data_IF_415567540292
#
_entry.id   IF_415567540292
#
_cell.length_a   1.000
_cell.length_b   1.000
_cell.length_c   1.000
_cell.angle_alpha   90.00
_cell.angle_beta   90.00
_cell.angle_gamma   90.00
#
_symmetry.space_group_name_H-M   'P 1'
#
loop_
_entity.id
_entity.type
_entity.pdbx_description
1 polymer ?
#
# COMPACT_ATOMS: atom_id res chain seq x y z
N UNK A 1 -8.76 16.84 -7.79
CA UNK A 1 -7.88 16.22 -6.56
C UNK A 1 -6.99 17.71 -5.65
N UNK A 2 -7.13 17.42 -4.42
CA UNK A 2 -7.85 19.09 -3.48
C UNK A 2 -5.77 18.66 -3.36
N UNK A 3 -5.33 17.64 -2.73
CA UNK A 3 -3.84 17.83 -1.85
C UNK A 3 -2.89 18.11 -2.98
N UNK A 4 -2.56 17.47 -4.79
CA UNK A 4 -1.72 17.84 -5.61
C UNK A 4 -1.87 19.41 -5.80
N UNK A 5 -2.87 19.97 -6.06
CA UNK A 5 -3.27 21.39 -6.23
C UNK A 5 -2.55 22.23 -4.96
N UNK A 6 -2.64 21.97 -3.84
CA UNK A 6 -2.29 22.51 -2.53
C UNK A 6 -0.62 22.74 -2.91
N UNK A 7 -0.04 20.97 -3.25
CA UNK A 7 1.67 21.20 -3.71
C UNK A 7 2.15 21.68 -4.33
N UNK A 8 1.09 22.22 -5.31
CA UNK A 8 1.71 23.04 -6.86
C UNK A 8 1.52 24.66 -6.44
N UNK A 9 0.93 24.81 -5.58
CA UNK A 9 1.14 26.46 -4.81
C UNK A 9 2.13 26.81 -4.01
N UNK A 10 2.00 25.65 -2.87
CA UNK A 10 3.26 26.03 -1.80
C UNK A 10 4.39 25.51 -2.62
N UNK A 11 4.87 24.74 -3.43
CA UNK A 11 6.03 24.57 -3.91
C UNK A 11 5.99 25.59 -5.34
N UNK A 12 5.54 25.88 -5.98
CA UNK A 12 5.16 27.05 -6.78
C UNK A 12 5.53 26.34 -8.28
N UNK A 13 5.00 25.35 -8.45
CA UNK A 13 5.20 24.02 -9.07
C UNK A 13 4.44 24.68 -10.77
N UNK A 14 5.01 24.35 -11.65
CA UNK A 14 4.85 24.50 -12.82
C UNK A 14 3.87 23.74 -13.30
N UNK A 15 2.59 23.52 -13.35
CA UNK A 15 1.67 23.32 -14.14
C UNK A 15 1.68 22.02 -15.76
N UNK A 16 2.58 23.07 -15.94
CA UNK A 16 2.65 22.87 -17.78
C UNK A 16 4.11 21.55 -17.82
N UNK A 17 5.05 21.79 -17.05
CA UNK A 17 6.16 20.66 -17.07
C UNK A 17 5.05 19.18 -16.02
N UNK A 18 4.41 19.75 -14.95
CA UNK A 18 3.97 18.50 -14.37
C UNK A 18 3.06 17.62 -15.38
N UNK A 19 2.59 18.33 -16.90
CA UNK A 19 2.01 17.48 -17.76
C UNK A 19 0.23 17.82 -17.25
N UNK A 20 0.47 18.65 -16.62
CA UNK A 20 -1.32 19.09 -15.74
C UNK A 20 -1.82 20.55 -16.46
N UNK A 21 -1.29 21.19 -17.75
CA UNK A 21 -1.75 21.84 -18.46
C UNK A 21 -1.26 22.01 -19.70
N UNK A 22 -1.91 21.84 -20.70
CA UNK A 22 -1.88 21.61 -22.14
C UNK A 22 -1.54 23.53 -22.53
N UNK A 23 -0.79 23.16 -24.32
CA UNK A 23 -1.32 24.65 -25.01
C UNK A 23 0.57 25.38 -25.55
N UNK A 24 0.84 26.14 -25.91
CA UNK A 24 1.98 26.88 -26.30
C UNK A 24 1.81 27.92 -25.40
N UNK A 25 3.59 28.22 -25.16
CA UNK A 25 3.98 29.22 -24.44
C UNK A 25 3.75 29.45 -22.43
N UNK A 26 3.80 30.26 -21.83
CA UNK A 26 4.04 30.34 -20.24
C UNK A 26 2.60 29.79 -19.79
N UNK A 27 2.68 28.67 -18.34
CA UNK A 27 1.36 28.60 -17.84
C UNK A 27 0.70 29.44 -17.28
N UNK A 28 -0.64 29.28 -17.08
CA UNK A 28 -1.12 30.15 -16.43
C UNK A 28 -0.99 30.64 -15.13
N UNK A 29 -0.58 29.32 -14.05
CA UNK A 29 0.26 29.81 -12.73
C UNK A 29 1.05 30.83 -12.82
N UNK A 30 2.18 30.64 -14.06
CA UNK A 30 3.23 31.79 -13.95
C UNK A 30 2.48 33.37 -14.33
N UNK A 31 1.56 33.23 -15.19
CA UNK A 31 0.58 34.84 -15.10
C UNK A 31 0.40 35.49 -13.71
N UNK A 32 -0.08 34.22 -12.67
CA UNK A 32 -1.24 34.44 -11.57
C UNK A 32 0.56 34.70 -10.43
N UNK A 33 2.22 34.47 -10.86
CA UNK A 33 2.77 34.74 -10.12
C UNK A 33 3.15 33.34 -8.68
N UNK A 34 2.53 32.16 -9.50
CA UNK A 34 2.09 31.34 -8.55
C UNK A 34 3.37 30.04 -9.24
N UNK A 35 4.12 30.28 -10.32
CA UNK A 35 4.88 29.20 -10.72
C UNK A 35 6.38 30.40 -11.04
N UNK A 36 7.30 29.83 -10.84
CA UNK A 36 8.67 30.45 -10.97
C UNK A 36 9.32 30.52 -12.35
N UNK A 37 8.53 29.65 -13.41
CA UNK A 37 8.88 30.26 -14.56
C UNK A 37 9.63 29.25 -15.28
N UNK A 38 9.47 27.95 -15.50
CA UNK A 38 10.53 26.73 -15.38
C UNK A 38 10.11 26.65 -16.77
N UNK A 39 8.85 26.55 -17.43
CA UNK A 39 7.90 26.11 -18.53
C UNK A 39 8.25 27.84 -19.65
N UNK A 40 8.63 28.87 -18.92
CA UNK A 40 9.44 29.97 -19.97
C UNK A 40 11.01 30.11 -19.87
N UNK A 41 11.24 29.01 -19.62
CA UNK A 41 12.78 29.17 -19.44
C UNK A 41 13.32 30.10 -18.72
N UNK A 42 13.08 30.78 -17.68
CA UNK A 42 13.57 31.27 -17.18
C UNK A 42 14.03 30.90 -15.41
N UNK A 43 13.26 29.69 -15.29
CA UNK A 43 13.58 28.50 -14.35
C UNK A 43 14.48 27.50 -15.18
N UNK A 44 15.79 27.13 -14.75
CA UNK A 44 16.33 25.91 -14.77
C UNK A 44 15.56 24.31 -14.33
N UNK A 45 14.74 23.57 -15.51
CA UNK A 45 14.46 22.50 -15.03
C UNK A 45 14.92 21.88 -13.78
N UNK A 46 15.76 21.95 -14.00
CA UNK A 46 16.55 20.70 -12.70
C UNK A 46 16.07 21.29 -11.08
N UNK A 47 16.00 22.95 -11.03
CA UNK A 47 15.60 23.71 -9.93
C UNK A 47 14.42 22.73 -9.83
N UNK A 48 13.45 23.26 -10.58
CA UNK A 48 11.95 23.16 -10.85
C UNK A 48 11.41 21.37 -10.36
N UNK A 49 12.90 20.42 -10.90
CA UNK A 49 12.46 18.84 -10.46
C UNK A 49 12.61 18.76 -9.06
N UNK A 50 13.94 19.40 -8.60
CA UNK A 50 14.41 19.49 -6.83
C UNK A 50 13.34 20.08 -6.02
N UNK A 51 12.03 21.25 -6.57
CA UNK A 51 11.20 21.69 -5.73
C UNK A 51 10.29 20.72 -5.66
N UNK A 52 9.91 19.44 -7.07
CA UNK A 52 8.91 18.63 -7.24
C UNK A 52 9.36 17.16 -6.54
N UNK A 53 10.84 17.30 -6.10
CA UNK A 53 10.91 16.24 -5.25
C UNK A 53 10.62 16.10 -3.45
N UNK A 54 11.23 17.80 -2.76
CA UNK A 54 10.75 18.12 -1.67
C UNK A 54 9.02 18.82 -1.70
N UNK A 55 8.52 18.40 -2.44
CA UNK A 55 7.03 18.86 -2.29
C UNK A 55 6.57 17.33 -1.98
N UNK A 56 6.96 16.44 -2.80
CA UNK A 56 6.53 14.90 -2.50
C UNK A 56 7.32 14.20 -1.31
N UNK A 57 8.63 15.14 -0.52
CA UNK A 57 8.90 13.99 0.62
C UNK A 57 8.16 13.85 1.50
N UNK A 58 7.31 14.46 2.26
CA UNK A 58 6.09 14.50 3.25
C UNK A 58 5.76 13.24 3.25
N UNK A 59 5.33 13.20 1.42
CA UNK A 59 4.45 11.69 1.48
C UNK A 59 5.15 10.67 0.88
N UNK A 60 6.40 10.53 1.17
CA UNK A 60 7.18 9.42 0.38
C UNK A 60 6.21 7.77 1.25
N UNK A 61 6.38 6.48 0.58
CA UNK A 61 5.54 5.39 1.09
C UNK A 61 7.26 4.69 1.40
N UNK A 62 6.86 3.72 2.40
CA UNK A 62 7.76 3.05 3.00
C UNK A 62 8.18 2.32 1.54
N UNK A 63 9.04 1.50 1.30
CA UNK A 63 9.71 0.14 0.39
C UNK A 63 8.70 -0.64 1.62
N UNK A 64 8.05 -1.84 0.23
CA UNK A 64 7.69 -2.66 0.80
C UNK A 64 8.41 -3.96 1.38
N UNK A 65 8.40 -4.21 2.45
CA UNK A 65 9.43 -4.92 2.97
C UNK A 65 9.36 -6.38 3.14
N UNK A 66 8.75 -6.84 2.53
CA UNK A 66 8.31 -8.04 1.80
C UNK A 66 8.58 -8.72 0.20
N UNK A 67 9.25 -10.18 0.42
CA UNK A 67 9.34 -10.21 -1.13
C UNK A 67 8.13 -10.62 -2.15
N UNK A 68 6.93 -11.04 -1.29
CA UNK A 68 5.62 -11.32 -1.82
C UNK A 68 4.55 -10.60 -0.79
N UNK A 69 3.74 -11.16 -0.72
CA UNK A 69 2.12 -11.06 -0.05
C UNK A 69 2.34 -11.28 1.25
N UNK A 70 1.92 -10.38 2.10
CA UNK A 70 1.94 -10.85 3.58
C UNK A 70 0.16 -10.63 4.02
N UNK A 71 0.37 -10.82 5.43
CA UNK A 71 -0.67 -11.24 6.02
C UNK A 71 -0.66 -10.49 7.64
N UNK A 72 -1.93 -10.00 8.10
CA UNK A 72 -1.78 -9.42 8.94
C UNK A 72 -3.10 -10.25 9.82
N UNK A 73 -3.17 -10.88 11.45
CA UNK A 73 -3.96 -11.91 11.52
C UNK A 73 -4.30 -10.92 12.93
N UNK A 74 -5.63 -10.72 13.40
CA UNK A 74 -6.46 -10.19 14.45
C UNK A 74 -7.06 -11.34 14.91
N UNK A 75 -6.55 -11.71 16.19
CA UNK A 75 -7.47 -12.74 16.79
C UNK A 75 -8.44 -12.15 17.65
N UNK A 76 -9.43 -12.39 18.25
CA UNK A 76 -10.91 -12.01 18.51
C UNK A 76 -10.53 -12.69 20.13
N UNK A 77 -10.19 -12.05 21.02
CA UNK A 77 -10.26 -13.07 22.25
C UNK A 77 -11.65 -12.80 22.90
N UNK A 78 -12.05 -13.81 22.72
CA UNK A 78 -13.53 -14.02 23.56
C UNK A 78 -13.58 -14.82 24.43
N UNK A 79 -13.81 -13.41 25.70
CA UNK A 79 -13.89 -14.00 27.20
C UNK A 79 -14.85 -14.63 27.41
N UNK A 80 -15.78 -15.10 26.63
CA UNK A 80 -17.00 -15.76 27.18
C UNK A 80 -17.15 -17.42 27.06
N UNK A 81 -16.43 -17.07 25.58
CA UNK A 81 -16.43 -18.77 24.30
C UNK A 81 -15.31 -19.13 24.01
N UNK A 82 -14.06 -20.14 25.08
CA UNK A 82 -13.03 -19.92 24.23
C UNK A 82 -12.80 -20.93 22.60
N UNK A 83 -14.22 -21.63 22.58
CA UNK A 83 -14.00 -22.34 21.40
C UNK A 83 -14.42 -21.88 20.16
N UNK A 84 -14.72 -20.29 20.38
CA UNK A 84 -14.79 -19.77 19.20
C UNK A 84 -14.82 -18.56 18.82
N UNK A 85 -12.91 -18.65 18.97
CA UNK A 85 -11.90 -17.84 18.63
C UNK A 85 -11.83 -17.30 17.06
N UNK A 86 -12.90 -16.94 16.44
CA UNK A 86 -12.78 -16.59 14.81
C UNK A 86 -11.33 -15.49 14.47
N UNK A 87 -10.54 -16.05 13.66
CA UNK A 87 -9.24 -15.00 13.57
C UNK A 87 -9.71 -14.49 12.23
N UNK A 88 -9.02 -13.12 12.27
CA UNK A 88 -9.40 -12.30 10.70
C UNK A 88 -7.97 -11.92 10.29
N UNK A 89 -8.20 -12.59 9.04
CA UNK A 89 -6.80 -12.95 8.11
C UNK A 89 -6.75 -11.85 6.61
N UNK A 90 -5.86 -10.66 7.35
CA UNK A 90 -5.92 -9.55 6.42
C UNK A 90 -5.15 -9.66 5.18
N UNK A 91 -5.78 -9.80 3.85
CA UNK A 91 -4.46 -10.04 2.76
C UNK A 91 -4.00 -9.22 2.18
N UNK A 92 -2.49 -8.55 1.99
CA UNK A 92 -2.06 -7.52 1.61
C UNK A 92 -0.80 -7.74 0.42
N UNK A 93 -0.89 -7.04 -0.43
CA UNK A 93 0.06 -7.08 -1.41
C UNK A 93 0.49 -5.83 -1.87
N UNK A 94 2.14 -5.41 -1.86
CA UNK A 94 2.28 -4.18 -2.01
C UNK A 94 2.00 -3.03 -2.04
N UNK A 95 1.53 -2.85 -0.37
CA UNK A 95 0.95 -1.98 -0.09
C UNK A 95 -0.41 -1.69 -0.85
N UNK A 96 -1.17 -2.98 -1.49
CA UNK A 96 -2.59 -2.90 -1.63
C UNK A 96 -3.23 -3.68 -0.92
N UNK A 97 -4.47 -3.86 0.03
CA UNK A 97 -5.32 -4.52 0.46
C UNK A 97 -6.28 -5.43 -0.45
N UNK A 98 -6.34 -6.54 -0.26
CA UNK A 98 -6.66 -8.04 -0.85
C UNK A 98 -7.94 -7.99 -0.28
N UNK A 99 -8.25 -8.08 1.01
CA UNK A 99 -9.63 -8.02 1.57
C UNK A 99 -9.48 -9.41 2.90
N UNK A 100 -10.09 -9.50 3.41
CA UNK A 100 -10.03 -10.50 4.88
C UNK A 100 -10.56 -12.16 4.10
N UNK A 101 -9.91 -12.96 5.12
CA UNK A 101 -10.07 -14.30 5.05
C UNK A 101 -10.39 -14.93 6.52
N UNK A 102 -11.07 -16.09 6.67
CA UNK A 102 -11.34 -16.63 8.06
C UNK A 102 -10.38 -17.66 8.04
N UNK A 103 -9.89 -18.49 6.92
CA UNK A 103 -9.22 -20.01 6.65
C UNK A 103 -8.19 -19.43 5.81
N UNK A 104 -7.01 -20.23 6.80
CA UNK A 104 -5.67 -19.81 5.64
C UNK A 104 -5.95 -20.59 4.39
N UNK A 105 -6.46 -21.83 3.74
CA UNK A 105 -6.76 -21.70 2.51
C UNK A 105 -7.11 -21.13 1.64
N UNK A 106 -7.75 -19.84 2.11
CA UNK A 106 -8.76 -19.03 0.96
C UNK A 106 -7.57 -17.93 0.87
N UNK A 107 -6.49 -17.72 0.95
CA UNK A 107 -5.30 -16.79 0.96
C UNK A 107 -5.15 -16.35 -0.39
N UNK A 108 -5.15 -18.11 -1.33
CA UNK A 108 -5.02 -17.68 -2.58
C UNK A 108 -5.87 -17.28 -3.41
N UNK A 109 -7.23 -17.62 -2.90
CA UNK A 109 -8.50 -17.03 -3.58
C UNK A 109 -8.30 -15.33 -3.88
N UNK A 110 -7.78 -14.32 -2.76
CA UNK A 110 -7.69 -13.32 -2.74
C UNK A 110 -6.53 -12.77 -3.28
N UNK A 111 -5.37 -13.14 -2.85
CA UNK A 111 -4.28 -13.07 -4.31
C UNK A 111 -4.33 -13.01 -5.54
N UNK A 112 -5.69 -14.03 -6.32
CA UNK A 112 -5.67 -13.69 -7.33
C UNK A 112 -6.42 -12.93 -7.53
N UNK A 113 -6.87 -11.88 -6.86
CA UNK A 113 -7.91 -10.87 -6.87
C UNK A 113 -6.95 -9.07 -6.98
N UNK A 114 -5.91 -9.10 -6.85
CA UNK A 114 -5.11 -7.67 -7.26
C UNK A 114 -4.92 -7.28 -8.52
N UNK A 115 -5.35 -7.95 -9.26
CA UNK A 115 -5.53 -7.01 -10.66
C UNK A 115 -6.43 -6.04 -10.62
N UNK A 116 -7.92 -6.13 -9.75
CA UNK A 116 -8.83 -5.72 -9.98
C UNK A 116 -8.84 -4.85 -8.46
N UNK A 117 -7.68 -4.74 -7.77
CA UNK A 117 -7.61 -3.92 -6.50
C UNK A 117 -6.29 -2.82 -6.91
N UNK A 118 -6.76 -1.84 -5.89
CA UNK A 118 -5.86 -0.84 -6.13
C UNK A 118 -5.24 0.11 -4.90
N UNK A 119 -4.07 0.64 -4.95
CA UNK A 119 -3.41 1.38 -3.90
C UNK A 119 -4.49 2.26 -3.35
N UNK A 120 -4.79 2.53 -2.18
CA UNK A 120 -5.42 3.54 -1.62
C UNK A 120 -4.42 4.32 -0.47
N UNK A 121 -4.34 5.46 -0.25
CA UNK A 121 -3.98 6.49 0.27
C UNK A 121 -4.31 6.24 2.09
N UNK A 122 -5.15 6.06 2.13
CA UNK A 122 -6.02 6.16 3.91
C UNK A 122 -5.42 4.54 4.16
N UNK A 123 -5.97 3.48 2.92
CA UNK A 123 -5.40 2.61 3.64
C UNK A 123 -3.91 1.89 3.53
N UNK A 124 -3.31 2.92 3.13
CA UNK A 124 -1.89 2.40 3.26
C UNK A 124 -1.53 3.30 4.54
N UNK A 125 -1.80 4.43 5.18
CA UNK A 125 -1.77 5.07 6.19
C UNK A 125 -2.16 4.49 7.54
N UNK A 126 -3.26 3.15 7.15
CA UNK A 126 -3.58 1.95 8.09
C UNK A 126 -2.47 0.90 8.08
N UNK A 127 -2.14 0.27 6.75
CA UNK A 127 -1.44 -0.64 7.18
C UNK A 127 0.09 -0.37 7.46
N UNK A 128 0.95 0.83 6.93
CA UNK A 128 2.07 0.93 7.89
C UNK A 128 2.00 1.13 8.91
N UNK A 129 1.34 1.72 9.98
CA UNK A 129 1.08 1.72 11.24
C UNK A 129 1.49 0.08 11.61
N UNK A 130 0.31 -0.90 11.01
CA UNK A 130 0.75 -2.36 11.53
C UNK A 130 1.32 -2.99 10.85
N UNK A 131 2.48 -2.73 10.07
CA UNK A 131 2.96 -3.60 8.83
C UNK A 131 4.31 -4.37 9.84
N UNK A 132 4.35 -3.98 11.16
CA UNK A 132 5.65 -5.07 12.06
C UNK A 132 4.75 -5.91 12.44
N UNK A 133 3.39 -6.25 12.33
CA UNK A 133 2.64 -7.37 13.03
C UNK A 133 2.21 -8.03 11.60
N UNK A 134 3.00 -7.83 10.55
CA UNK A 134 2.80 -8.55 9.08
C UNK A 134 3.63 -9.77 9.03
N UNK A 135 2.98 -10.71 8.50
CA UNK A 135 4.04 -12.25 8.37
C UNK A 135 3.64 -12.25 6.32
N UNK A 136 5.06 -13.27 5.75
CA UNK A 136 4.89 -13.59 5.19
C UNK A 136 3.93 -14.26 4.77
N UNK A 137 2.97 -14.47 3.80
CA UNK A 137 1.92 -15.53 2.96
C UNK A 137 2.54 -17.05 3.13
N UNK A 138 3.96 -17.00 2.62
CA UNK A 138 4.75 -18.68 2.52
C UNK A 138 5.38 -18.90 3.57
N UNK A 139 5.15 -18.21 4.76
CA UNK A 139 5.60 -18.88 6.46
C UNK A 139 3.86 -19.27 7.11
N UNK A 140 2.97 -19.05 6.67
CA UNK A 140 1.78 -19.71 7.07
C UNK A 140 1.44 -20.73 6.24
N UNK A 141 1.80 -20.70 4.77
CA UNK A 141 1.25 -22.05 4.02
C UNK A 141 2.67 -22.92 4.50
N UNK A 142 3.43 -22.92 5.16
CA UNK A 142 4.82 -23.37 5.46
C UNK A 142 4.28 -23.91 6.98
N UNK A 143 3.67 -23.48 7.39
CA UNK A 143 2.99 -23.87 9.02
C UNK A 143 2.03 -24.51 9.02
N UNK A 144 1.09 -24.51 8.28
CA UNK A 144 0.20 -25.52 7.84
C UNK A 144 0.55 -27.13 7.82
N UNK A 145 1.68 -26.97 6.06
CA UNK A 145 1.82 -28.22 5.94
C UNK A 145 2.57 -29.42 7.17
N UNK A 146 3.15 -28.41 8.24
CA UNK A 146 3.63 -29.39 9.28
C UNK A 146 2.69 -29.68 10.48
N UNK A 147 1.69 -29.29 10.28
CA UNK A 147 0.53 -29.92 11.10
C UNK A 147 -0.27 -31.12 10.37
N UNK A 148 0.04 -31.48 9.13
CA UNK A 148 -0.86 -32.47 8.74
C UNK A 148 -0.17 -33.95 8.35
N UNK A 149 1.26 -34.09 8.91
CA UNK A 149 1.95 -35.18 9.72
C UNK A 149 1.84 -35.47 10.71
N UNK A 150 0.60 -36.46 11.41
CA UNK A 150 1.01 -37.10 12.52
C UNK A 150 0.26 -38.26 11.94
N UNK A 151 1.60 -39.55 12.25
CA UNK A 151 1.39 -40.30 11.53
C UNK A 151 0.17 -41.36 12.14
N UNK A 152 -0.78 -41.82 11.42
CA UNK A 152 -1.93 -42.60 11.54
C UNK A 152 -1.60 -44.41 11.59
N UNK A 153 -2.37 -44.92 12.92
CA UNK A 153 -2.59 -45.86 12.94
C UNK A 153 -2.01 -46.71 14.21
N UNK A 154 -2.89 -47.17 14.81
CA UNK A 154 -2.37 -48.49 15.51
C UNK A 154 -4.02 -49.09 15.61
N UNK A 155 -4.02 -49.72 14.83
CA UNK A 155 -4.89 -50.97 14.69
C UNK A 155 -5.33 -51.90 15.85
N UNK A 156 -6.22 -52.16 16.51
CA UNK A 156 -6.92 -53.40 16.93
C UNK A 156 -6.61 -54.30 17.25
N UNK A 157 -7.01 -54.83 18.97
CA UNK A 157 -7.40 -56.23 19.87
C UNK A 157 -6.69 -55.99 20.98
N UNK A 158 -7.54 -56.44 22.21
CA UNK A 158 -8.81 -57.51 22.14
C UNK A 158 -9.63 -56.91 23.90
#
# INVERSE_FOLDING_TARGET
>A
NKWLSAKIEEYRLCKKILGLERGSGRCFNYQLKRCDGACAGIEPIAVHNQRVLDALASDQLQCWPFVGAAVIIESAEDWRDAECAQQDIHVIDHWVYLGTVHDPADINSQLSLVDNACFDRETYRLLSKFIHLAMPVEEIVAGQAHAVESPGGLSSQA
#
